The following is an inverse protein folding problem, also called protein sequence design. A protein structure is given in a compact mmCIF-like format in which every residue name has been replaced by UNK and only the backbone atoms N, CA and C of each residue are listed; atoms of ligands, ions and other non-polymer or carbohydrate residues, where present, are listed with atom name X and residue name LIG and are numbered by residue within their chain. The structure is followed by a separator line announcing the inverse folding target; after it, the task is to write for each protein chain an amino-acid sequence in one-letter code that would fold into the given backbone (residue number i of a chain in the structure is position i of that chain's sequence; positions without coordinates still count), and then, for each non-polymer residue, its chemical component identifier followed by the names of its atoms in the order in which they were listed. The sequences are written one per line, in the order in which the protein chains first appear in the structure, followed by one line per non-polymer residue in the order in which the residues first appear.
data_IF_575848383230
#
_entry.id   IF_575848383230
#
_cell.length_a   1.000
_cell.length_b   1.000
_cell.length_c   1.000
_cell.angle_alpha   90.00
_cell.angle_beta   90.00
_cell.angle_gamma   90.00
#
_symmetry.space_group_name_H-M   'P 1'
#
loop_
_entity.id
_entity.type
_entity.pdbx_description
1 polymer ?
#
# COMPACT_ATOMS: atom_id res chain seq x y z
N UNK A 1 -16.49 7.83 -7.39
CA UNK A 1 -16.65 6.60 -6.99
C UNK A 1 -16.20 6.57 -5.39
N UNK A 2 -17.16 5.69 -4.78
CA UNK A 2 -17.32 5.76 -2.84
C UNK A 2 -16.18 4.60 -2.69
N UNK A 3 -14.61 5.22 -2.31
CA UNK A 3 -13.86 3.86 -2.23
C UNK A 3 -13.43 3.68 -0.78
N UNK A 4 -13.21 2.95 -0.19
CA UNK A 4 -12.49 2.23 1.14
C UNK A 4 -11.48 1.27 0.90
N UNK A 5 -10.68 1.74 2.15
CA UNK A 5 -9.14 1.43 1.53
C UNK A 5 -8.83 0.80 2.80
N UNK A 6 -8.55 -0.36 2.98
CA UNK A 6 -8.60 -1.12 4.08
C UNK A 6 -7.18 -2.06 4.06
N UNK A 7 -6.87 -1.92 5.19
CA UNK A 7 -4.91 -2.66 5.84
C UNK A 7 -4.66 -1.65 6.80
N UNK A 8 -2.78 -2.14 7.14
CA UNK A 8 -1.86 -1.54 7.93
C UNK A 8 -2.04 -0.03 7.95
N UNK A 9 -2.39 1.01 9.23
CA UNK A 9 -1.92 1.81 9.35
C UNK A 9 -0.98 1.34 10.43
N UNK A 10 0.31 2.41 10.36
CA UNK A 10 1.85 1.72 10.94
C UNK A 10 2.79 3.15 10.96
N UNK A 11 3.70 3.10 12.25
CA UNK A 11 4.60 3.70 11.80
C UNK A 11 6.34 2.95 11.94
N UNK A 12 7.04 4.02 11.31
CA UNK A 12 8.53 3.51 11.35
C UNK A 12 9.50 3.50 12.28
N UNK A 13 10.33 3.12 12.99
CA UNK A 13 10.95 3.88 13.93
C UNK A 13 12.40 3.46 13.49
N UNK A 14 12.78 4.48 12.96
CA UNK A 14 14.29 3.68 12.16
C UNK A 14 15.67 4.58 12.92
N UNK A 15 16.35 3.79 13.64
CA UNK A 15 17.46 4.05 14.45
C UNK A 15 18.51 4.07 13.93
N UNK A 16 19.83 4.29 14.22
CA UNK A 16 20.68 4.64 13.70
C UNK A 16 21.68 4.06 14.97
N UNK A 17 22.45 3.15 15.01
CA UNK A 17 23.51 2.46 15.86
C UNK A 17 25.38 3.21 15.42
N UNK A 18 25.92 3.82 16.20
CA UNK A 18 27.26 4.60 15.36
C UNK A 18 27.94 3.12 15.52
N UNK A 19 27.93 2.08 16.17
CA UNK A 19 28.91 1.20 16.30
C UNK A 19 28.48 -0.32 15.14
N UNK A 20 29.01 -1.73 15.31
CA UNK A 20 29.24 -2.45 14.99
C UNK A 20 28.38 -3.69 15.63
N UNK A 21 26.62 -4.11 15.05
CA UNK A 21 26.64 -5.49 15.90
C UNK A 21 27.49 -6.42 16.09
N UNK A 22 28.06 -7.05 15.22
CA UNK A 22 29.15 -7.82 15.34
C UNK A 22 30.28 -7.85 16.65
N UNK A 23 30.41 -6.29 16.79
CA UNK A 23 31.70 -6.15 17.87
C UNK A 23 30.79 -6.81 19.65
N UNK A 24 29.44 -6.21 19.34
CA UNK A 24 28.70 -6.38 21.00
C UNK A 24 28.29 -7.58 20.75
N UNK A 25 28.38 -8.73 20.05
CA UNK A 25 28.42 -10.10 19.99
C UNK A 25 29.81 -10.84 20.90
N UNK A 26 29.19 -11.95 21.47
CA UNK A 26 30.40 -12.74 22.20
C UNK A 26 30.53 -13.86 21.74
N UNK A 27 31.50 -14.40 20.70
CA UNK A 27 31.75 -15.66 19.97
C UNK A 27 31.75 -16.54 21.50
N UNK A 28 30.85 -17.53 20.97
CA UNK A 28 30.54 -18.70 21.81
C UNK A 28 29.61 -18.81 22.63
N UNK A 29 28.82 -17.78 22.64
CA UNK A 29 27.86 -16.98 23.91
C UNK A 29 26.34 -16.90 23.29
N UNK A 30 25.93 -16.77 21.90
CA UNK A 30 25.08 -16.42 21.06
C UNK A 30 23.95 -17.51 21.62
N UNK A 31 24.14 -18.11 22.74
CA UNK A 31 22.48 -18.98 23.34
C UNK A 31 22.22 -18.55 24.16
N UNK A 32 22.97 -17.03 24.91
CA UNK A 32 22.25 -16.01 26.01
C UNK A 32 22.71 -14.81 25.81
N UNK A 33 22.11 -14.43 24.35
CA UNK A 33 22.54 -12.60 23.81
C UNK A 33 22.33 -12.07 25.00
N UNK A 34 22.66 -11.05 25.84
CA UNK A 34 21.76 -9.89 26.31
C UNK A 34 22.51 -8.44 25.61
N UNK A 35 22.01 -7.67 24.77
CA UNK A 35 22.27 -6.64 23.71
C UNK A 35 21.62 -5.12 24.33
N UNK A 36 22.36 -4.61 24.78
CA UNK A 36 22.07 -3.20 24.40
C UNK A 36 22.85 -2.28 24.00
N UNK A 37 22.41 -0.93 23.35
CA UNK A 37 23.56 -0.08 22.77
C UNK A 37 22.79 1.07 22.45
N UNK A 38 23.30 2.14 22.40
CA UNK A 38 22.82 3.28 22.86
C UNK A 38 22.76 4.04 20.99
N UNK A 39 21.81 4.37 20.63
CA UNK A 39 21.40 5.04 19.38
C UNK A 39 21.71 6.30 19.11
N UNK A 40 21.43 6.56 18.53
CA UNK A 40 22.20 8.18 18.20
C UNK A 40 20.92 9.07 17.28
N UNK A 41 20.27 8.45 16.37
CA UNK A 41 18.94 8.88 15.62
C UNK A 41 18.18 8.01 16.08
N UNK A 42 16.74 8.59 16.05
CA UNK A 42 15.22 7.97 15.73
C UNK A 42 14.47 8.71 15.04
N UNK A 43 13.89 8.64 13.62
CA UNK A 43 13.34 8.67 13.32
C UNK A 43 12.13 8.05 12.82
N UNK A 44 11.00 8.93 13.01
CA UNK A 44 9.68 8.18 13.27
C UNK A 44 9.03 8.90 12.12
N UNK A 45 8.53 7.98 11.18
CA UNK A 45 7.57 8.07 9.46
C UNK A 45 6.35 7.24 9.83
N UNK A 46 5.83 7.89 8.96
CA UNK A 46 4.14 7.38 8.69
C UNK A 46 4.52 6.55 7.73
N UNK A 47 3.59 5.58 8.22
CA UNK A 47 3.48 4.49 7.40
C UNK A 47 1.80 3.41 7.57
N UNK A 48 2.32 2.02 7.11
CA UNK A 48 1.12 1.07 6.79
C UNK A 48 0.13 1.30 5.06
N UNK A 49 0.48 0.19 4.69
CA UNK A 49 -0.38 -0.06 3.19
C UNK A 49 -1.32 0.68 3.10
N UNK A 50 -2.41 0.72 3.81
CA UNK A 50 -3.61 1.08 3.48
C UNK A 50 -3.29 3.04 4.23
N UNK A 51 -2.74 3.43 4.63
CA UNK A 51 -2.94 4.88 4.73
C UNK A 51 -2.40 5.32 3.75
N UNK A 52 -0.97 4.52 3.15
CA UNK A 52 0.24 4.89 2.08
C UNK A 52 -1.12 5.07 1.35
N UNK A 53 -1.11 4.18 0.64
CA UNK A 53 -2.62 4.09 -0.57
C UNK A 53 -3.26 5.22 -0.30
N UNK A 54 -4.01 5.55 0.85
CA UNK A 54 -5.31 6.71 0.92
C UNK A 54 -4.34 7.89 0.90
N UNK A 55 -3.55 7.75 1.81
CA UNK A 55 -2.80 9.23 1.47
C UNK A 55 -2.02 9.91 0.59
N UNK A 56 -2.02 8.38 -0.78
CA UNK A 56 -1.14 8.84 -2.05
C UNK A 56 -2.46 9.63 -3.34
N UNK A 57 -3.97 8.38 -2.63
CA UNK A 57 -5.11 8.98 -3.77
C UNK A 57 -5.52 10.30 -3.27
N UNK A 58 -5.78 11.08 -1.55
CA UNK A 58 -6.12 11.90 -1.37
C UNK A 58 -5.17 13.68 -2.09
N UNK A 59 -3.53 13.07 -2.02
CA UNK A 59 -2.46 13.64 -2.79
C UNK A 59 -3.00 13.95 -4.46
N UNK A 60 -3.61 13.12 -4.92
CA UNK A 60 -4.33 13.09 -6.54
C UNK A 60 -5.82 13.91 -6.57
N UNK A 61 -6.40 14.28 -5.18
CA UNK A 61 -7.93 14.56 -5.14
C UNK A 61 -9.04 13.85 -4.93
N UNK A 62 -8.41 12.68 -4.67
CA UNK A 62 -9.55 11.78 -4.56
C UNK A 62 -10.04 11.56 -2.99
N UNK A 63 -10.75 11.48 -2.60
CA UNK A 63 -11.30 11.36 -1.61
C UNK A 63 -11.48 9.55 -0.78
N UNK A 64 -11.10 8.89 0.28
CA UNK A 64 -10.78 7.76 0.66
C UNK A 64 -11.57 7.36 1.33
N UNK A 65 -12.45 6.41 2.21
CA UNK A 65 -12.18 5.94 3.93
C UNK A 65 -11.11 5.12 3.83
N UNK A 66 -10.17 5.41 5.03
CA UNK A 66 -8.92 5.10 5.42
C UNK A 66 -10.30 3.65 6.46
N UNK A 67 -10.02 2.33 6.49
CA UNK A 67 -10.28 1.77 7.58
C UNK A 67 -9.19 0.48 8.12
N UNK A 68 -9.13 0.57 8.97
CA UNK A 68 -7.99 -0.37 10.09
C UNK A 68 -7.90 0.14 11.48
N UNK A 69 -7.50 -0.44 12.26
CA UNK A 69 -7.09 -0.13 13.61
C UNK A 69 -5.95 0.27 14.27
N UNK A 70 -5.96 0.89 15.06
CA UNK A 70 -4.83 1.83 15.81
C UNK A 70 -4.82 2.05 16.78
N UNK A 71 -3.81 2.38 17.92
CA UNK A 71 -3.71 3.19 19.31
C UNK A 71 -4.17 4.29 19.50
N UNK A 72 -4.71 4.89 21.18
CA UNK A 72 -4.58 5.68 21.14
C UNK A 72 -3.28 6.81 20.61
N UNK A 73 -2.31 6.34 20.20
CA UNK A 73 -0.91 7.45 19.95
C UNK A 73 -1.22 7.72 18.63
N UNK A 74 -2.23 7.54 17.48
CA UNK A 74 -2.74 7.66 16.61
C UNK A 74 -2.63 9.42 16.37
N UNK A 75 -3.14 10.08 16.96
CA UNK A 75 -3.47 11.19 17.55
C UNK A 75 -2.71 11.88 15.93
N UNK A 76 -1.66 12.11 16.43
CA UNK A 76 -0.64 12.99 15.47
C UNK A 76 -1.13 12.79 14.49
N UNK A 77 -0.83 11.32 13.94
CA UNK A 77 -0.76 10.69 12.67
C UNK A 77 -2.18 11.12 11.93
N UNK A 78 -3.14 10.43 12.55
CA UNK A 78 -4.69 11.20 12.20
C UNK A 78 -4.32 12.25 11.64
N UNK A 79 -4.08 13.51 12.89
CA UNK A 79 -3.95 15.17 12.25
C UNK A 79 -3.45 15.20 10.59
N UNK A 80 -2.93 14.31 10.71
CA UNK A 80 -1.63 14.36 9.53
C UNK A 80 -2.19 14.13 8.03
N UNK A 81 -3.08 13.03 8.22
CA UNK A 81 -4.09 12.30 7.26
C UNK A 81 -5.20 13.26 7.13
N UNK A 82 -5.88 13.87 8.10
CA UNK A 82 -6.99 14.27 8.21
C UNK A 82 -6.73 16.10 7.39
N UNK A 83 -5.80 16.52 7.38
CA UNK A 83 -5.23 17.65 6.73
C UNK A 83 -4.86 17.34 5.40
N UNK A 84 -4.45 16.50 5.01
CA UNK A 84 -4.21 15.85 3.54
C UNK A 84 -5.21 15.08 3.05
N UNK A 85 -6.88 15.48 3.67
CA UNK A 85 -7.98 14.98 2.63
C UNK A 85 -8.45 13.34 2.85
N UNK A 86 -7.86 12.82 3.70
CA UNK A 86 -7.72 11.17 3.84
C UNK A 86 -9.17 11.34 4.73
N UNK A 87 -10.15 10.56 5.09
CA UNK A 87 -11.34 10.28 5.34
C UNK A 87 -10.99 9.07 6.79
N UNK A 88 -10.90 9.57 7.59
CA UNK A 88 -10.22 8.67 9.22
C UNK A 88 -11.65 7.96 10.04
N UNK A 89 -12.43 8.73 9.30
CA UNK A 89 -13.79 8.31 10.63
C UNK A 89 -14.07 7.03 10.74
N UNK A 90 -13.81 6.31 9.69
CA UNK A 90 -13.52 4.61 9.96
C UNK A 90 -12.69 3.76 10.32
N UNK A 91 -11.45 4.78 11.11
CA UNK A 91 -10.73 4.13 11.88
C UNK A 91 -11.03 3.61 12.77
N UNK A 92 -10.42 2.32 13.48
CA UNK A 92 -10.70 1.89 14.87
C UNK A 92 -10.08 2.38 15.87
N UNK A 93 -10.36 2.86 16.76
CA UNK A 93 -9.38 3.14 17.91
C UNK A 93 -9.13 2.58 19.00
N UNK A 94 -7.94 1.34 19.36
CA UNK A 94 -7.81 0.41 20.45
C UNK A 94 -7.66 1.42 21.81
N UNK A 95 -8.60 0.87 22.50
CA UNK A 95 -8.34 1.58 24.33
C UNK A 95 -7.51 0.34 24.61
N UNK A 96 -6.91 -0.72 24.13
CA UNK A 96 -5.88 -1.62 25.11
C UNK A 96 -4.30 -1.25 23.96
N UNK A 97 -4.60 -1.19 23.04
CA UNK A 97 -3.00 -1.32 22.33
C UNK A 97 -2.83 -0.21 21.68
N UNK A 98 -1.29 -0.26 21.19
CA UNK A 98 -0.23 0.96 20.86
C UNK A 98 -0.73 0.54 19.41
N UNK A 99 -0.65 1.84 18.20
CA UNK A 99 -0.78 1.54 16.83
C UNK A 99 1.03 0.42 16.23
N UNK A 100 0.81 0.06 15.47
CA UNK A 100 1.40 -0.92 14.80
C UNK A 100 2.95 -0.60 14.56
N UNK A 101 3.73 -1.29 14.89
CA UNK A 101 5.16 -0.52 14.65
C UNK A 101 6.30 -0.79 14.04
N UNK A 102 6.96 -0.97 12.96
CA UNK A 102 7.98 -1.50 12.54
C UNK A 102 9.08 -0.42 13.12
N UNK A 103 10.31 -1.66 14.25
CA UNK A 103 10.93 -0.76 14.56
C UNK A 103 12.36 -1.52 13.92
N UNK A 104 13.36 -0.40 13.59
CA UNK A 104 14.51 -1.19 12.70
C UNK A 104 15.56 -0.52 13.26
N UNK A 105 16.80 -0.98 13.71
CA UNK A 105 18.23 -0.26 14.03
C UNK A 105 19.00 -0.83 13.18
N UNK A 106 19.76 -0.02 12.74
CA UNK A 106 20.49 0.04 11.58
C UNK A 106 21.95 -0.04 11.91
N UNK A 107 23.00 -0.54 11.95
CA UNK A 107 24.62 -0.52 12.02
C UNK A 107 25.53 0.26 10.86
N UNK A 108 26.81 0.75 11.50
CA UNK A 108 27.40 1.20 10.60
C UNK A 108 28.04 0.45 9.65
N UNK A 109 27.61 -1.01 9.76
CA UNK A 109 28.24 -1.48 8.27
C UNK A 109 26.46 -2.24 7.72
N UNK A 110 25.51 -1.27 7.92
CA UNK A 110 24.37 -1.65 7.14
C UNK A 110 23.59 -2.71 7.50
N UNK A 111 24.24 -3.56 8.40
CA UNK A 111 23.26 -4.45 8.95
C UNK A 111 22.11 -4.25 10.02
N UNK A 112 20.75 -4.75 9.89
CA UNK A 112 19.53 -4.34 10.41
C UNK A 112 18.97 -5.24 11.32
N UNK A 113 18.71 -5.22 12.39
CA UNK A 113 18.06 -5.65 13.87
C UNK A 113 16.61 -5.39 13.48
N UNK A 114 15.79 -5.90 13.12
CA UNK A 114 14.50 -5.24 13.10
C UNK A 114 13.41 -6.35 13.60
N UNK A 115 12.21 -5.40 14.28
CA UNK A 115 11.09 -6.26 14.79
C UNK A 115 9.71 -5.59 14.20
N UNK A 116 8.25 -6.14 14.45
CA UNK A 116 6.97 -5.53 13.34
C UNK A 116 6.34 -5.86 14.98
N UNK A 117 5.97 -4.92 15.57
CA UNK A 117 4.51 -4.97 16.48
C UNK A 117 3.44 -4.89 15.36
N UNK A 118 2.58 -5.85 15.66
CA UNK A 118 1.18 -5.66 15.11
C UNK A 118 0.71 -4.32 15.67
N UNK A 119 0.39 -5.00 17.04
CA UNK A 119 -0.23 -4.22 18.02
C UNK A 119 -1.60 -3.87 17.61
N UNK A 120 -2.35 -2.87 17.51
CA UNK A 120 -3.75 -2.63 17.71
C UNK A 120 -4.46 -3.53 15.91
N UNK A 121 -3.57 -3.42 15.17
CA UNK A 121 -3.55 -3.77 14.14
C UNK A 121 -4.53 -5.65 13.73
N UNK A 122 -4.32 -6.05 14.86
CA UNK A 122 -4.98 -7.38 15.00
C UNK A 122 -6.40 -7.30 15.65
N UNK A 123 -7.05 -6.09 16.04
CA UNK A 123 -8.46 -5.46 16.28
C UNK A 123 -9.32 -5.04 14.69
N UNK A 124 -8.45 -4.91 13.67
CA UNK A 124 -8.82 -4.87 12.60
C UNK A 124 -9.97 -5.79 11.83
N UNK A 125 -9.63 -7.43 12.73
CA UNK A 125 -10.69 -8.19 12.34
C UNK A 125 -12.33 -8.07 12.76
N UNK A 126 -12.33 -7.15 13.72
CA UNK A 126 -13.65 -6.59 14.29
C UNK A 126 -14.13 -5.66 13.80
N UNK A 127 -13.43 -4.89 12.90
CA UNK A 127 -14.11 -4.22 11.41
C UNK A 127 -15.02 -4.46 10.60
N UNK A 128 -15.98 -3.95 10.65
CA UNK A 128 -17.13 -4.54 9.76
C UNK A 128 -16.93 -3.11 8.63
N UNK A 129 -17.29 -3.58 7.47
CA UNK A 129 -17.13 -2.99 6.22
C UNK A 129 -19.21 -2.13 5.88
N UNK A 130 -20.25 -2.82 6.35
CA UNK A 130 -21.44 -2.57 6.31
C UNK A 130 -21.76 -0.61 6.83
N UNK A 131 -20.99 -0.49 8.00
CA UNK A 131 -21.15 0.88 8.59
C UNK A 131 -20.74 1.72 8.00
N UNK A 132 -19.30 1.35 7.24
CA UNK A 132 -18.47 2.40 6.60
C UNK A 132 -19.48 2.69 4.82
N UNK A 133 -20.00 1.85 4.61
CA UNK A 133 -20.86 1.75 3.52
C UNK A 133 -22.33 2.54 3.62
N UNK A 134 -22.47 2.35 4.85
CA UNK A 134 -24.07 3.38 5.33
C UNK A 134 -24.17 4.11 5.52
N UNK A 135 -22.48 5.20 5.44
CA UNK A 135 -22.02 6.38 6.14
C UNK A 135 -21.59 6.49 4.48
N UNK A 136 -21.43 5.87 4.03
CA UNK A 136 -20.91 6.74 2.19
C UNK A 136 -21.94 6.42 1.39
N UNK A 137 -22.95 6.01 1.99
CA UNK A 137 -24.57 5.66 0.68
C UNK A 137 -23.90 4.92 -0.08
N UNK A 138 -22.96 3.60 0.02
CA UNK A 138 -22.36 2.52 -0.46
C UNK A 138 -20.94 2.67 -0.84
N UNK A 139 -20.12 1.11 -1.36
CA UNK A 139 -18.76 1.01 -1.80
C UNK A 139 -19.10 0.91 -3.25
N UNK A 140 -18.49 1.72 -4.09
CA UNK A 140 -17.71 1.08 -5.58
C UNK A 140 -16.55 0.71 -5.88
N UNK A 141 -15.63 0.48 -4.52
CA UNK A 141 -14.87 -0.32 -4.67
C UNK A 141 -14.08 -0.29 -3.08
N UNK A 142 -13.31 -1.54 -2.92
CA UNK A 142 -12.79 -1.83 -1.50
C UNK A 142 -11.46 -2.29 -1.65
N UNK A 143 -10.44 -1.28 -1.79
CA UNK A 143 -9.46 -2.32 -1.45
C UNK A 143 -9.14 -2.87 -0.64
N UNK A 144 -8.61 -4.00 -0.29
CA UNK A 144 -8.31 -4.95 1.11
C UNK A 144 -6.58 -5.27 1.09
N UNK A 145 -6.12 -4.33 1.51
CA UNK A 145 -4.20 -4.32 1.49
C UNK A 145 -4.00 -5.05 2.41
N UNK A 146 -2.79 -5.36 3.08
CA UNK A 146 -1.64 -6.34 3.53
C UNK A 146 -2.44 -5.49 5.03
N UNK A 147 -2.79 -6.57 5.77
CA UNK A 147 -3.62 -6.31 7.31
C UNK A 147 -3.27 -7.47 8.22
N UNK A 148 -3.85 -7.87 9.15
CA UNK A 148 -4.92 -9.04 9.90
C UNK A 148 -4.85 -9.77 9.06
N UNK A 149 -4.05 -11.06 8.72
CA UNK A 149 -4.46 -11.87 8.26
C UNK A 149 -6.34 -12.21 8.25
N UNK A 150 -6.72 -12.44 9.04
CA UNK A 150 -8.13 -12.73 9.50
C UNK A 150 -8.95 -11.44 9.03
N UNK A 151 -8.66 -9.84 8.81
CA UNK A 151 -9.20 -9.17 9.30
C UNK A 151 -9.44 -9.08 7.37
N UNK A 152 -8.31 -9.10 7.02
CA UNK A 152 -7.97 -9.65 4.91
C UNK A 152 -9.33 -10.23 4.36
N UNK A 153 -9.21 -11.59 5.34
CA UNK A 153 -10.51 -12.47 4.40
C UNK A 153 -12.13 -12.29 5.26
N UNK A 154 -11.94 -11.64 6.38
CA UNK A 154 -13.13 -11.07 7.06
C UNK A 154 -14.03 -10.15 6.06
N UNK A 155 -13.11 -9.15 5.81
CA UNK A 155 -13.52 -7.75 4.73
C UNK A 155 -13.44 -8.26 3.14
N UNK A 156 -12.73 -9.33 2.77
CA UNK A 156 -12.97 -10.21 1.44
C UNK A 156 -14.37 -11.12 1.24
N UNK A 157 -14.94 -11.77 2.52
CA UNK A 157 -15.42 -12.36 2.91
C UNK A 157 -17.18 -11.12 2.65
N UNK A 158 -16.76 -10.58 3.61
CA UNK A 158 -18.21 -9.32 3.58
C UNK A 158 -18.32 -8.45 2.42
N UNK A 159 -17.12 -8.38 1.76
CA UNK A 159 -17.08 -7.59 0.06
C UNK A 159 -18.33 -8.79 -0.83
N UNK A 160 -18.26 -10.08 -1.13
CA UNK A 160 -19.11 -10.99 -1.37
C UNK A 160 -20.31 -11.36 -1.05
N UNK A 161 -20.63 -10.95 -0.04
CA UNK A 161 -21.53 -11.37 0.83
C UNK A 161 -22.75 -9.93 0.57
N UNK A 162 -22.19 -9.06 0.29
CA UNK A 162 -22.72 -8.12 -0.06
C UNK A 162 -22.66 -7.11 -1.29
N UNK A 163 -21.63 -8.24 -2.27
CA UNK A 163 -21.73 -7.69 -3.23
C UNK A 163 -21.49 -6.13 -3.64
N UNK A 164 -19.91 -5.92 -2.42
CA UNK A 164 -19.43 -4.72 -2.74
C UNK A 164 -18.53 -4.96 -3.91
N UNK A 165 -17.71 -4.93 -4.63
CA UNK A 165 -16.39 -4.83 -5.65
C UNK A 165 -15.03 -4.63 -4.76
N UNK A 166 -14.32 -5.35 -4.82
CA UNK A 166 -12.69 -5.44 -4.43
C UNK A 166 -11.90 -5.26 -5.32
N UNK A 167 -10.69 -5.45 -4.73
CA UNK A 167 -9.24 -5.25 -5.15
C UNK A 167 -8.49 -6.05 -3.81
N UNK A 168 -8.45 -7.26 -4.50
CA UNK A 168 -6.99 -8.09 -3.50
C UNK A 168 -5.83 -7.44 -3.65
N UNK A 169 -5.14 -7.59 -2.99
CA UNK A 169 -3.65 -7.12 -2.44
C UNK A 169 -3.23 -7.46 -1.09
N UNK A 170 -2.25 -8.84 -1.76
CA UNK A 170 -1.85 -9.32 -0.53
C UNK A 170 -1.12 -9.17 0.26
N UNK A 171 0.29 -8.98 -0.91
CA UNK A 171 1.72 -8.29 -0.66
C UNK A 171 2.53 -8.95 0.50
N UNK A 172 3.04 -8.94 1.62
CA UNK A 172 3.83 -9.57 2.09
C UNK A 172 3.33 -10.82 2.87
N UNK A 173 1.78 -10.31 3.20
CA UNK A 173 1.00 -11.50 3.81
C UNK A 173 1.27 -13.02 3.50
N UNK A 174 1.28 -12.84 1.80
CA UNK A 174 1.06 -14.15 0.93
C UNK A 174 2.51 -14.97 1.79
N UNK A 175 3.35 -14.71 2.39
CA UNK A 175 4.47 -15.34 2.96
C UNK A 175 4.23 -16.31 4.07
N UNK A 176 2.97 -15.49 4.90
CA UNK A 176 2.38 -15.95 6.22
C UNK A 176 0.82 -16.72 5.88
N UNK A 177 0.02 -16.70 5.34
CA UNK A 177 -0.94 -17.35 5.02
C UNK A 177 -1.00 -18.63 4.11
N UNK A 178 -1.66 -19.26 4.36
CA UNK A 178 -1.77 -20.61 3.84
C UNK A 178 -2.66 -20.62 2.29
N UNK A 179 -2.44 -21.78 1.79
CA UNK A 179 -3.15 -21.66 0.49
C UNK A 179 -4.90 -21.78 0.38
N UNK A 180 -5.19 -22.13 1.58
CA UNK A 180 -6.52 -21.66 1.42
C UNK A 180 -7.20 -20.36 1.75
N UNK A 181 -6.36 -19.92 2.35
CA UNK A 181 -6.72 -18.17 2.68
C UNK A 181 -6.89 -17.69 1.75
N UNK A 182 -4.84 -17.77 1.26
CA UNK A 182 -4.91 -17.24 -0.19
C UNK A 182 -5.85 -17.08 -1.28
N UNK A 183 -6.56 -18.58 -1.60
CA UNK A 183 -7.55 -18.88 -2.42
C UNK A 183 -8.50 -17.97 -2.54
N UNK A 184 -9.39 -17.83 -0.91
CA UNK A 184 -9.82 -17.46 -0.32
C UNK A 184 -10.10 -15.66 -0.53
N UNK A 185 -8.63 -15.31 -0.64
CA UNK A 185 -8.32 -13.69 -0.69
C UNK A 185 -9.11 -13.43 -1.90
N UNK A 186 -8.49 -13.67 -2.77
CA UNK A 186 -8.32 -13.54 -4.43
C UNK A 186 -9.52 -14.41 -5.04
N UNK A 187 -10.08 -15.24 -5.03
CA UNK A 187 -11.42 -15.54 -5.95
C UNK A 187 -11.87 -14.51 -5.52
N UNK A 188 -12.74 -14.57 -6.87
CA UNK A 188 -13.49 -13.22 -7.06
C UNK A 188 -13.58 -11.77 -7.50
N UNK A 189 -12.01 -11.81 -6.75
CA UNK A 189 -11.60 -10.36 -6.70
C UNK A 189 -11.58 -9.70 -8.11
N UNK A 190 -12.50 -8.24 -7.99
CA UNK A 190 -12.24 -7.45 -9.58
C UNK A 190 -10.89 -6.97 -10.16
N UNK A 191 -9.90 -6.22 -9.03
CA UNK A 191 -8.83 -6.47 -9.22
C UNK A 191 -7.85 -7.54 -8.01
N UNK A 192 -6.23 -7.99 -8.81
CA UNK A 192 -5.62 -8.55 -8.16
C UNK A 192 -3.86 -7.74 -8.15
N UNK A 193 -3.83 -7.09 -7.33
CA UNK A 193 -2.70 -6.15 -6.96
C UNK A 193 -1.39 -7.57 -6.81
N UNK A 194 -0.31 -7.56 -7.24
CA UNK A 194 0.94 -8.24 -7.13
C UNK A 194 2.34 -7.63 -7.85
N UNK A 195 3.46 -8.04 -7.28
CA UNK A 195 4.25 -7.85 -7.76
C UNK A 195 5.03 -9.28 -8.25
N UNK A 196 5.99 -9.17 -9.19
CA UNK A 196 6.51 -10.25 -9.60
C UNK A 196 6.68 -11.17 -8.89
N UNK A 197 7.49 -11.32 -7.30
CA UNK A 197 7.38 -11.56 -6.44
C UNK A 197 6.24 -12.68 -6.22
N UNK A 198 5.34 -11.62 -5.66
CA UNK A 198 4.10 -11.90 -5.08
C UNK A 198 2.96 -12.57 -5.94
N UNK A 199 3.47 -12.52 -6.74
CA UNK A 199 2.86 -13.28 -8.75
C UNK A 199 3.38 -14.83 -8.09
N UNK A 200 4.48 -15.15 -8.11
CA UNK A 200 5.24 -16.22 -8.35
C UNK A 200 4.59 -17.11 -7.27
N UNK A 201 4.76 -16.58 -5.94
CA UNK A 201 4.45 -16.95 -4.49
C UNK A 201 2.82 -17.20 -4.44
N UNK A 202 2.24 -16.26 -4.76
CA UNK A 202 0.53 -16.84 -5.11
C UNK A 202 0.43 -17.96 -5.93
N UNK A 203 1.08 -17.85 -6.85
CA UNK A 203 1.05 -19.08 -7.95
C UNK A 203 1.23 -20.39 -7.09
N UNK A 204 2.72 -20.08 -6.51
CA UNK A 204 3.12 -21.76 -5.93
C UNK A 204 2.02 -22.15 -4.66
N UNK A 205 1.76 -21.23 -3.86
CA UNK A 205 1.19 -21.21 -2.50
C UNK A 205 -0.30 -21.76 -2.84
N UNK A 206 -1.12 -21.23 -4.22
CA UNK A 206 -2.45 -21.61 -4.10
C UNK A 206 -1.51 -23.11 -5.45
N UNK A 207 -1.26 -23.30 -5.62
CA UNK A 207 -1.45 -24.10 -6.94
C UNK A 207 -2.10 -23.92 -7.46
N UNK A 208 -2.36 -22.73 -8.55
CA UNK A 208 -2.96 -22.14 -9.51
C UNK A 208 -2.01 -21.86 -10.42
N UNK A 209 -1.99 -22.12 -11.41
CA UNK A 209 -1.62 -21.39 -12.64
C UNK A 209 -1.84 -20.24 -12.87
N UNK A 210 -1.57 -19.23 -13.70
CA UNK A 210 -1.37 -17.84 -14.39
C UNK A 210 -2.63 -17.51 -14.76
N UNK A 211 -2.99 -18.93 -15.56
CA UNK A 211 -4.13 -19.00 -16.16
C UNK A 211 -5.35 -19.17 -15.39
N UNK A 212 -5.36 -20.21 -14.54
CA UNK A 212 -6.40 -20.41 -13.29
C UNK A 212 -6.78 -19.17 -12.25
N UNK A 213 -5.71 -18.23 -11.87
CA UNK A 213 -5.78 -17.05 -11.27
C UNK A 213 -6.49 -15.88 -12.20
N UNK A 214 -6.38 -15.86 -13.81
CA UNK A 214 -6.88 -14.95 -14.96
C UNK A 214 -8.37 -15.49 -14.84
N UNK A 215 -8.62 -16.97 -14.54
CA UNK A 215 -10.20 -17.08 -14.50
C UNK A 215 -11.03 -16.69 -13.27
N UNK A 216 -10.40 -16.17 -11.96
CA UNK A 216 -11.04 -16.00 -10.99
C UNK A 216 -11.38 -14.87 -10.46
N UNK A 217 -9.93 -14.04 -11.66
CA UNK A 217 -10.35 -12.77 -10.81
C UNK A 217 -10.85 -11.72 -12.49
N UNK A 218 -11.22 -10.38 -12.46
CA UNK A 218 -11.07 -10.05 -13.58
C UNK A 218 -10.58 -9.21 -14.20
N UNK A 219 -9.13 -8.52 -13.40
CA UNK A 219 -8.19 -8.00 -14.06
C UNK A 219 -6.79 -8.28 -12.79
N UNK A 220 -5.96 -8.57 -13.50
CA UNK A 220 -4.62 -8.83 -12.64
C UNK A 220 -3.55 -7.60 -13.17
N UNK A 221 -2.76 -7.34 -12.35
CA UNK A 221 -2.13 -6.28 -12.25
C UNK A 221 -0.58 -6.14 -11.56
N UNK A 222 0.44 -6.10 -12.31
CA UNK A 222 1.37 -7.00 -11.64
C UNK A 222 2.68 -5.94 -11.57
N UNK A 223 3.05 -5.43 -10.73
CA UNK A 223 4.34 -4.36 -10.80
C UNK A 223 5.64 -5.19 -11.03
N UNK A 224 6.41 -4.92 -12.05
CA UNK A 224 7.92 -5.26 -12.49
C UNK A 224 8.82 -4.59 -12.42
N UNK A 225 9.15 -4.04 -10.99
CA UNK A 225 10.19 -2.56 -10.50
C UNK A 225 10.27 -1.69 -11.69
N UNK A 226 11.68 -1.61 -12.15
CA UNK A 226 11.99 -0.49 -13.27
C UNK A 226 11.36 -0.80 -14.41
N UNK A 227 10.76 -2.23 -14.52
CA UNK A 227 10.03 -2.42 -15.83
C UNK A 227 8.62 -2.02 -15.97
N UNK A 228 8.19 -1.43 -15.08
CA UNK A 228 7.07 -0.58 -15.08
C UNK A 228 5.75 -1.83 -14.47
N UNK A 229 4.56 -1.54 -15.18
CA UNK A 229 3.33 -2.54 -14.67
C UNK A 229 3.03 -3.62 -16.42
N UNK A 230 2.50 -4.19 -16.02
CA UNK A 230 1.60 -5.52 -16.45
C UNK A 230 0.30 -6.02 -16.14
N UNK A 231 -0.74 -5.27 -17.26
CA UNK A 231 -2.28 -5.52 -16.82
C UNK A 231 -3.00 -6.47 -17.75
N UNK A 232 -3.80 -7.77 -17.16
CA UNK A 232 -4.13 -8.99 -17.76
C UNK A 232 -5.61 -8.88 -17.55
N UNK A 233 -6.20 -9.41 -18.26
CA UNK A 233 -7.55 -9.87 -18.71
C UNK A 233 -7.76 -11.09 -19.42
N UNK A 234 -8.63 -12.09 -18.76
CA UNK A 234 -8.77 -13.13 -19.32
C UNK A 234 -9.36 -12.71 -21.20
N UNK A 235 -8.83 -13.35 -21.64
CA UNK A 235 -8.95 -13.17 -23.43
C UNK A 235 -9.15 -12.52 -23.90
N UNK A 236 -8.25 -10.92 -23.26
CA UNK A 236 -7.75 -9.23 -23.70
C UNK A 236 -6.34 -9.22 -24.07
N UNK A 237 -5.69 -8.55 -25.10
CA UNK A 237 -4.54 -8.69 -24.93
C UNK A 237 -3.94 -7.55 -23.45
N UNK A 238 -3.10 -8.09 -23.66
CA UNK A 238 -1.30 -7.92 -22.37
C UNK A 238 -1.47 -6.05 -22.62
N UNK A 239 -1.28 -5.81 -21.61
CA UNK A 239 -1.16 -3.89 -21.23
C UNK A 239 -0.19 -3.72 -20.64
N UNK A 240 1.15 -3.24 -21.10
CA UNK A 240 2.26 -3.01 -21.01
C UNK A 240 2.76 -1.55 -20.61
N UNK A 241 3.07 -0.99 -19.42
CA UNK A 241 2.97 0.56 -19.16
C UNK A 241 4.60 0.17 -18.65
N UNK A 242 5.72 1.47 -18.92
CA UNK A 242 7.01 1.79 -18.60
C UNK A 242 6.64 2.34 -17.37
N UNK A 243 7.94 2.57 -16.82
CA UNK A 243 8.23 3.60 -15.76
C UNK A 243 8.76 4.94 -16.22
N UNK A 244 8.21 6.24 -15.68
CA UNK A 244 8.87 7.05 -16.29
C UNK A 244 10.34 7.66 -15.54
N UNK A 245 11.60 7.88 -16.48
CA UNK A 245 12.50 8.18 -16.09
C UNK A 245 12.45 9.17 -14.55
N UNK A 246 13.37 8.33 -13.43
CA UNK A 246 13.54 8.67 -12.27
C UNK A 246 14.55 9.70 -12.09
N UNK A 247 14.35 10.69 -11.20
CA UNK A 247 15.41 11.79 -11.34
C UNK A 247 16.54 11.48 -10.13
N UNK A 248 16.09 10.56 -9.50
CA UNK A 248 17.18 10.13 -8.22
C UNK A 248 16.14 8.65 -7.91
N UNK A 249 17.12 7.85 -7.25
CA UNK A 249 16.74 6.70 -6.55
C UNK A 249 17.13 7.11 -5.09
N UNK A 250 15.74 7.33 -3.78
CA UNK A 250 16.49 7.58 -2.63
C UNK A 250 16.00 6.36 -1.94
N UNK A 251 14.72 5.78 -1.81
CA UNK A 251 13.94 5.16 -0.96
C UNK A 251 13.18 4.39 -1.41
N UNK A 252 13.07 2.86 -1.46
CA UNK A 252 11.79 2.06 -2.33
C UNK A 252 10.55 1.78 -1.45
N UNK A 253 10.65 1.86 -0.31
CA UNK A 253 9.80 1.96 0.45
C UNK A 253 8.13 2.66 0.04
N UNK A 254 6.91 1.77 -0.15
CA UNK A 254 5.71 2.50 -0.07
C UNK A 254 5.84 2.83 -1.81
N UNK A 255 6.70 1.98 -2.42
CA UNK A 255 5.92 2.44 -3.80
C UNK A 255 5.25 1.46 -4.73
N UNK A 256 5.05 0.37 -4.02
CA UNK A 256 4.20 -0.44 -4.40
C UNK A 256 3.03 0.68 -4.31
N UNK A 257 2.59 0.86 -2.92
CA UNK A 257 1.69 1.44 -2.24
C UNK A 257 0.98 2.52 -2.86
N UNK A 258 1.98 3.82 -3.81
CA UNK A 258 2.03 5.27 -4.68
C UNK A 258 1.59 4.24 -5.63
N UNK A 259 1.95 3.05 -6.40
CA UNK A 259 0.99 2.60 -7.62
C UNK A 259 -0.15 2.34 -7.69
N UNK A 260 -0.62 1.65 -6.43
CA UNK A 260 -1.96 1.08 -6.30
C UNK A 260 -2.69 2.96 -5.75
N UNK A 261 -2.28 4.01 -5.33
CA UNK A 261 -2.97 5.32 -5.03
C UNK A 261 -3.52 5.91 -6.53
N UNK A 262 -2.22 6.03 -6.84
CA UNK A 262 -2.44 6.08 -8.66
C UNK A 262 -3.30 5.42 -9.27
N UNK A 263 -3.29 4.41 -9.83
CA UNK A 263 -3.99 3.67 -10.70
C UNK A 263 -5.19 3.55 -9.90
N UNK A 264 -5.88 3.35 -8.59
CA UNK A 264 -7.20 3.47 -8.15
C UNK A 264 -8.02 4.56 -8.00
N UNK A 265 -7.00 5.93 -8.21
CA UNK A 265 -7.20 7.47 -8.13
C UNK A 265 -7.56 7.60 -10.20
N UNK A 266 -7.08 7.11 -11.00
CA UNK A 266 -7.39 7.02 -11.94
C UNK A 266 -8.30 6.50 -12.64
N UNK A 267 -8.69 5.28 -11.71
CA UNK A 267 -10.11 4.39 -12.35
C UNK A 267 -11.12 5.85 -11.18
N UNK A 268 -10.73 5.83 -10.35
CA UNK A 268 -12.20 6.53 -9.85
C UNK A 268 -12.35 7.82 -11.11
N UNK A 269 -11.42 8.11 -11.67
CA UNK A 269 -11.70 9.23 -12.62
C UNK A 269 -11.78 8.36 -13.92
N UNK A 270 -12.55 7.32 -13.98
CA UNK A 270 -13.02 6.83 -15.22
C UNK A 270 -12.41 6.28 -16.49
N UNK A 271 -11.07 6.59 -16.08
CA UNK A 271 -10.11 6.77 -17.19
C UNK A 271 -9.62 5.15 -17.62
N UNK A 272 -9.02 4.40 -18.89
CA UNK A 272 -8.21 3.51 -19.65
C UNK A 272 -7.31 3.32 -18.17
N UNK A 273 -7.98 1.14 -18.03
CA UNK A 273 -6.52 1.14 -17.21
C UNK A 273 -5.55 1.18 -17.57
N UNK A 274 -4.55 1.45 -18.65
CA UNK A 274 -3.59 1.77 -19.68
C UNK A 274 -2.86 2.95 -18.67
N UNK A 275 -4.13 3.52 -18.79
CA UNK A 275 -4.09 5.47 -18.63
C UNK A 275 -4.15 5.32 -16.62
N UNK A 276 -4.55 4.43 -15.93
CA UNK A 276 -4.61 3.89 -14.22
C UNK A 276 -2.84 3.71 -14.17
N UNK A 277 -2.22 2.88 -14.91
CA UNK A 277 -1.14 2.34 -14.50
C UNK A 277 -0.04 3.17 -14.58
N UNK A 278 -0.48 4.59 -16.09
CA UNK A 278 0.76 5.15 -16.24
C UNK A 278 0.36 6.33 -15.04
N UNK A 279 -1.07 6.86 -14.58
CA UNK A 279 -0.47 7.66 -13.37
C UNK A 279 0.02 6.63 -12.31
N UNK A 280 -0.38 5.67 -11.92
CA UNK A 280 -0.14 4.67 -10.98
C UNK A 280 1.71 4.37 -11.02
N UNK A 281 2.38 4.41 -11.99
CA UNK A 281 4.00 4.60 -12.28
C UNK A 281 4.80 6.23 -11.96
N UNK A 282 3.75 6.80 -12.59
CA UNK A 282 3.89 7.96 -12.16
C UNK A 282 4.44 8.98 -10.66
N UNK A 283 3.07 8.37 -9.54
CA UNK A 283 3.14 8.52 -8.85
C UNK A 283 4.31 7.79 -7.59
N UNK A 284 4.54 6.73 -8.01
CA UNK A 284 5.54 5.78 -7.77
C UNK A 284 6.78 6.17 -7.65
N UNK A 285 6.64 6.88 -8.54
CA UNK A 285 8.43 7.79 -9.32
C UNK A 285 8.55 8.43 -8.61
N UNK A 286 7.51 9.43 -8.13
CA UNK A 286 7.26 10.49 -7.22
C UNK A 286 8.04 10.16 -5.47
N UNK A 287 7.50 8.77 -4.90
CA UNK A 287 7.91 8.32 -3.84
C UNK A 287 9.04 7.43 -3.51
N UNK A 288 10.05 7.37 -5.11
CA UNK A 288 11.08 6.56 -4.83
C UNK A 288 12.32 7.63 -5.00
N UNK A 289 11.75 8.87 -5.50
CA UNK A 289 12.23 9.70 -5.42
C UNK A 289 12.64 10.81 -3.55
N UNK A 290 12.06 10.27 -3.25
CA UNK A 290 11.54 10.76 -1.66
C UNK A 290 12.26 9.87 -0.36
N UNK A 291 12.32 10.39 0.44
CA UNK A 291 12.33 9.47 1.60
C UNK A 291 11.24 9.74 2.83
N UNK A 292 10.76 8.41 2.49
CA UNK A 292 9.31 8.13 3.75
C UNK A 292 8.21 7.79 2.60
N UNK A 293 7.48 7.51 3.25
CA UNK A 293 6.43 7.28 2.40
C UNK A 293 5.40 8.01 1.80
N UNK A 294 5.33 9.24 2.83
CA UNK A 294 3.87 10.20 2.59
C UNK A 294 4.53 11.70 2.69
N UNK A 295 6.22 11.94 2.32
CA UNK A 295 6.60 13.06 2.25
C UNK A 295 6.91 13.53 0.66
N UNK A 296 6.52 13.14 -0.03
CA UNK A 296 6.67 13.82 -1.06
C UNK A 296 5.47 14.61 -1.56
N UNK A 297 5.58 15.88 -2.18
CA UNK A 297 4.71 17.04 -2.75
C UNK A 297 4.28 16.72 -4.26
N UNK A 298 2.74 16.60 -4.66
CA UNK A 298 2.47 17.16 -6.23
C UNK A 298 2.33 18.04 -6.25
N UNK A 299 3.27 18.72 -7.11
CA UNK A 299 2.87 19.72 -7.91
C UNK A 299 2.27 19.59 -9.39
N UNK A 300 1.23 20.19 -9.54
CA UNK A 300 -0.13 19.95 -10.99
C UNK A 300 0.68 20.05 -11.91
N UNK A 301 1.40 20.98 -12.16
CA UNK A 301 2.21 21.44 -13.43
C UNK A 301 3.52 20.45 -13.91
N UNK A 302 4.08 20.21 -12.48
CA UNK A 302 5.49 19.19 -12.70
C UNK A 302 4.80 17.99 -12.94
N UNK A 303 3.57 17.47 -12.24
CA UNK A 303 3.19 16.07 -12.65
C UNK A 303 2.78 16.27 -13.76
N UNK A 304 1.70 17.01 -14.82
CA UNK A 304 1.46 16.25 -15.98
C UNK A 304 2.73 16.84 -16.81
N UNK A 305 3.49 17.69 -16.38
CA UNK A 305 4.91 17.87 -17.49
C UNK A 305 5.61 16.55 -17.48
N UNK A 306 5.53 15.82 -16.57
CA UNK A 306 6.27 14.07 -16.72
C UNK A 306 5.35 13.53 -17.07
N UNK A 307 4.68 13.16 -16.67
CA UNK A 307 2.95 12.57 -17.61
C UNK A 307 3.54 12.69 -19.28
N UNK A 308 3.30 14.06 -19.63
CA UNK A 308 3.43 14.03 -20.87
C UNK A 308 4.79 13.67 -21.35
N UNK A 309 5.68 14.05 -20.78
CA UNK A 309 7.33 13.37 -21.34
C UNK A 309 6.97 11.77 -21.25
N UNK A 310 6.58 11.11 -20.05
CA UNK A 310 7.02 9.55 -20.39
C UNK A 310 5.59 9.04 -21.11
N UNK A 311 5.06 9.91 -21.62
CA UNK A 311 3.15 9.16 -22.20
C UNK A 311 2.57 9.93 -23.45
N UNK A 312 3.00 10.91 -23.29
CA UNK A 312 2.73 12.16 -24.52
C UNK A 312 1.42 12.67 -23.61
N UNK A 313 1.30 13.89 -24.99
CA UNK A 313 0.31 14.72 -24.51
C UNK A 313 -0.94 14.74 -23.91
N UNK A 314 -1.87 13.42 -24.97
CA UNK A 314 -2.50 12.99 -24.52
C UNK A 314 -3.15 12.33 -23.25
N UNK A 315 -1.70 11.81 -22.54
CA UNK A 315 -2.09 11.05 -21.06
C UNK A 315 -1.80 12.62 -20.22
N UNK A 316 -1.32 13.33 -20.30
CA UNK A 316 -1.73 14.54 -19.34
C UNK A 316 -2.72 15.66 -19.59
N UNK A 317 -3.47 15.35 -20.75
CA UNK A 317 -4.64 16.38 -21.11
C UNK A 317 -6.13 15.08 -20.63
N UNK A 318 -5.45 13.81 -20.46
CA UNK A 318 -6.99 12.80 -19.99
C UNK A 318 -6.85 13.01 -18.66
N UNK A 319 -5.59 13.55 -17.47
CA UNK A 319 -5.30 13.15 -16.45
C UNK A 319 -5.87 14.94 -15.70
N UNK A 320 -5.28 15.87 -16.29
CA UNK A 320 -5.38 17.50 -15.87
C UNK A 320 -7.00 17.45 -15.28
N UNK A 321 -8.39 17.15 -16.13
CA UNK A 321 -9.20 17.76 -15.59
C UNK A 321 -9.51 17.19 -14.13
N UNK A 322 -9.11 16.15 -13.75
CA UNK A 322 -9.06 15.61 -12.20
C UNK A 322 -8.32 15.47 -11.22
N UNK A 323 -7.37 16.39 -11.81
CA UNK A 323 -6.18 16.97 -10.62
C UNK A 323 -6.90 17.92 -10.12
N UNK A 324 -6.47 18.17 -8.40
CA UNK A 324 -6.76 19.27 -7.70
C UNK A 324 -6.02 20.20 -8.19
N UNK A 325 -6.92 21.69 -8.05
CA UNK A 325 -6.76 23.01 -8.11
C UNK A 325 -5.19 23.47 -7.70
N UNK A 326 -4.86 24.32 -8.01
CA UNK A 326 -3.85 25.18 -6.80
C UNK A 326 -4.31 25.66 -6.14
N UNK A 327 -4.30 25.58 -4.80
CA UNK A 327 -4.79 26.42 -3.45
C UNK A 327 -5.05 27.87 -3.60
N UNK A 328 -6.03 28.51 -4.11
CA UNK A 328 -5.89 29.57 -3.78
C UNK A 328 -5.44 30.54 -2.92
#
# INVERSE_FOLDING_TARGET
MRIAVTGSIATDHLMTFPGRFADQLVPGQLHRVSLSFLVEDLDVRRGGVAANVAFGMAALGVRTALVGAVGADFADYRSWLDRHGVDTTSVHVSDLRHTARFLCTTDADHNQIASFYPGAMSEAREIELAPVAGRLGGLDLVLVGANDPQAMLRHTQECRDRGYPFAADPSQQLARMDRDDIRALIDGADLLFTNAYEEALAEQKTGWSSTDVLARVRTRITTLGPDGARIERRGEPTVRVHVPEEERRTDPTGVGDAFRAGFLSAMSWQLPLERAAQVGCLLATYVIETVGTQEYQLDRASFLLRLAKAYGDQAAADVEPHLPGVPR
#
